data_IF_859537313638
#
_entry.id   IF_859537313638
#
_cell.length_a   1.000
_cell.length_b   1.000
_cell.length_c   1.000
_cell.angle_alpha   90.00
_cell.angle_beta   90.00
_cell.angle_gamma   90.00
#
_symmetry.space_group_name_H-M   'P 1'
#
loop_
_entity.id
_entity.type
_entity.pdbx_description
1 polymer ?
#
# COMPACT_ATOMS: atom_id res chain seq x y z
N UNK A 1 0.49 -11.59 -13.67
CA UNK A 1 1.50 -10.48 -13.01
C UNK A 1 0.64 -9.26 -13.29
N UNK A 2 -0.51 -9.01 -14.07
CA UNK A 2 -0.84 -8.11 -14.14
C UNK A 2 -1.50 -7.23 -13.00
N UNK A 3 -2.05 -7.82 -12.71
CA UNK A 3 -2.83 -7.42 -11.25
C UNK A 3 -2.11 -7.31 -10.05
N UNK A 4 -0.72 -7.70 -9.66
CA UNK A 4 -0.07 -7.59 -8.45
C UNK A 4 0.99 -6.22 -9.19
N UNK A 5 1.34 -5.93 -10.39
CA UNK A 5 1.82 -4.30 -11.01
C UNK A 5 1.01 -3.59 -10.73
N UNK A 6 -0.59 -3.45 -11.10
CA UNK A 6 -1.65 -2.22 -10.36
C UNK A 6 -1.84 -2.41 -8.90
N UNK A 7 -2.21 -3.42 -8.09
CA UNK A 7 -1.75 -3.12 -6.79
C UNK A 7 -0.46 -1.97 -6.16
N UNK A 8 0.42 -2.53 -6.53
CA UNK A 8 1.73 -2.12 -6.20
C UNK A 8 1.94 -0.89 -6.66
N UNK A 9 1.71 -0.32 -8.02
CA UNK A 9 1.47 0.99 -8.56
C UNK A 9 0.04 1.78 -7.55
N UNK A 10 -1.37 1.57 -7.13
CA UNK A 10 -2.17 1.84 -6.36
C UNK A 10 -1.35 2.10 -4.77
N UNK A 11 -0.70 0.95 -4.71
CA UNK A 11 -0.35 1.06 -3.01
C UNK A 11 0.54 2.42 -3.11
N UNK A 12 1.77 2.40 -4.11
CA UNK A 12 2.10 3.26 -3.99
C UNK A 12 1.70 4.95 -4.35
N UNK A 13 0.75 5.27 -5.48
CA UNK A 13 0.01 6.30 -5.25
C UNK A 13 -0.55 6.55 -3.87
N UNK A 14 -0.89 5.90 -3.41
CA UNK A 14 -1.69 5.65 -2.23
C UNK A 14 -0.67 6.97 -1.11
N UNK A 15 0.17 5.56 -0.78
CA UNK A 15 1.35 6.31 0.01
C UNK A 15 2.15 7.61 -0.40
N UNK A 16 2.13 7.96 -1.63
CA UNK A 16 2.79 9.06 -1.63
C UNK A 16 1.71 10.53 -1.78
N UNK A 17 0.33 10.07 -1.68
CA UNK A 17 -0.71 11.21 -1.78
C UNK A 17 -0.58 11.04 0.22
N UNK A 18 -0.40 10.28 0.78
CA UNK A 18 -0.98 10.29 2.11
C UNK A 18 0.25 10.87 2.73
N UNK A 19 1.61 10.66 2.07
CA UNK A 19 2.50 11.03 2.64
C UNK A 19 2.76 12.41 2.56
N UNK A 20 2.45 12.81 1.07
CA UNK A 20 2.32 14.50 0.67
C UNK A 20 1.01 15.03 1.29
N UNK A 21 -0.25 14.40 1.67
CA UNK A 21 -0.69 15.64 2.94
C UNK A 21 -0.60 15.17 4.54
N UNK A 22 0.44 14.08 4.70
CA UNK A 22 0.64 14.19 6.01
C UNK A 22 1.27 15.61 6.78
N UNK A 23 1.35 15.71 7.62
CA UNK A 23 1.70 17.11 8.46
C UNK A 23 3.11 16.58 9.48
N UNK A 24 4.05 17.39 9.17
CA UNK A 24 5.34 16.94 9.80
C UNK A 24 6.37 17.56 8.88
N UNK A 25 7.89 17.06 9.51
CA UNK A 25 8.98 17.41 8.86
C UNK A 25 9.28 16.21 7.32
N UNK A 26 9.66 16.50 6.37
CA UNK A 26 10.30 15.87 5.06
C UNK A 26 10.56 14.66 4.97
N UNK A 27 11.08 14.31 6.45
CA UNK A 27 11.80 13.00 6.85
C UNK A 27 10.30 12.37 7.34
N UNK A 28 9.42 12.67 8.20
CA UNK A 28 8.26 11.78 8.71
C UNK A 28 7.26 12.09 7.86
N UNK A 29 7.01 12.72 6.52
CA UNK A 29 6.24 12.39 5.50
C UNK A 29 6.33 11.60 4.60
N UNK A 30 7.51 11.31 4.22
CA UNK A 30 8.62 10.14 3.75
C UNK A 30 7.86 8.69 4.46
N UNK A 31 8.64 9.05 5.80
CA UNK A 31 8.37 8.05 6.92
C UNK A 31 7.01 7.14 6.57
N UNK A 32 5.86 8.20 6.81
CA UNK A 32 4.52 7.67 6.67
C UNK A 32 3.94 7.70 5.47
N UNK A 33 4.50 7.72 4.14
CA UNK A 33 4.24 7.68 2.99
C UNK A 33 4.84 5.90 2.75
N UNK A 34 5.84 5.30 3.28
CA UNK A 34 6.50 4.09 3.37
C UNK A 34 5.86 3.47 3.87
N UNK A 35 4.95 3.82 5.19
CA UNK A 35 4.62 2.67 5.73
C UNK A 35 2.92 2.94 5.35
N UNK A 36 2.20 3.80 4.77
CA UNK A 36 1.41 3.60 4.24
C UNK A 36 1.22 2.51 3.09
N UNK A 37 2.37 2.53 2.06
CA UNK A 37 2.84 1.61 0.97
C UNK A 37 2.60 0.06 1.54
N UNK A 38 3.91 0.06 2.87
CA UNK A 38 3.62 -1.56 2.99
C UNK A 38 2.17 -2.01 3.51
N UNK A 39 1.80 -1.68 4.80
CA UNK A 39 0.41 -1.22 5.34
C UNK A 39 -0.83 -1.95 3.70
N UNK A 40 -0.91 -1.28 3.09
CA UNK A 40 -1.55 -1.67 1.50
C UNK A 40 -1.36 -2.89 0.59
N UNK A 41 0.32 -2.85 0.67
CA UNK A 41 1.22 -4.06 -0.01
C UNK A 41 0.74 -5.58 0.71
N UNK A 42 0.79 -5.08 2.48
CA UNK A 42 0.95 -6.18 3.24
C UNK A 42 -0.91 -6.69 3.08
N UNK A 43 -1.76 -5.71 3.85
CA UNK A 43 -3.17 -6.05 3.70
C UNK A 43 -3.53 -6.67 2.28
N UNK A 44 -3.18 -6.32 1.02
CA UNK A 44 -3.56 -6.87 -0.54
C UNK A 44 -3.20 -8.32 -0.22
N UNK A 45 -2.25 -8.56 0.33
CA UNK A 45 -1.48 -10.17 -0.10
C UNK A 45 -2.10 -10.68 0.90
N UNK A 46 -2.49 -10.48 2.34
CA UNK A 46 -2.92 -11.04 3.37
C UNK A 46 -4.33 -11.53 2.56
N UNK A 47 -5.18 -10.71 2.31
CA UNK A 47 -6.60 -10.61 1.43
C UNK A 47 -6.51 -11.64 0.56
N UNK A 48 -5.72 -11.45 -0.45
CA UNK A 48 -5.23 -12.29 -1.67
C UNK A 48 -5.07 -13.59 -1.53
N UNK A 49 -3.87 -14.02 -0.16
CA UNK A 49 -3.79 -15.51 0.10
C UNK A 49 -5.24 -15.91 1.23
N UNK A 50 -5.58 -15.23 2.00
CA UNK A 50 -7.07 -15.22 2.66
C UNK A 50 -8.60 -16.07 1.16
N UNK A 51 -8.59 -14.93 0.64
CA UNK A 51 -9.47 -15.05 -0.19
C UNK A 51 -9.11 -16.51 -1.10
N UNK A 52 -7.59 -16.60 -1.56
CA UNK A 52 -7.48 -17.93 -2.19
C UNK A 52 -8.08 -18.93 -1.49
N UNK A 53 -8.50 -19.13 -0.05
CA UNK A 53 -8.58 -20.20 0.43
C UNK A 53 -9.82 -20.42 0.63
N UNK A 54 -11.02 -19.16 -0.34
CA UNK A 54 -12.16 -19.32 0.11
C UNK A 54 -12.38 -19.81 -1.74
N UNK A 55 -13.39 -20.97 -1.27
CA UNK A 55 -14.21 -21.20 -2.61
C UNK A 55 -14.74 -20.60 -3.23
N UNK A 56 -14.94 -20.16 -4.29
CA UNK A 56 -15.74 -19.00 -5.06
C UNK A 56 -17.41 -19.65 -4.97
#
# INVERSE_FOLDING_TARGET
>A
MRHFLVMALLAAFIGVVFGAVSYGTRGERVRYGVRVFVEFMGVGLALAWLLYWLPP
#
